data_IF_074973064803
#
_entry.id   IF_074973064803
#
_cell.length_a   1.000
_cell.length_b   1.000
_cell.length_c   1.000
_cell.angle_alpha   90.00
_cell.angle_beta   90.00
_cell.angle_gamma   90.00
#
_symmetry.space_group_name_H-M   'P 1'
#
loop_
_entity.id
_entity.type
_entity.pdbx_description
1 polymer ?
#
# COMPACT_ATOMS: atom_id res chain seq x y z
N UNK A 1 32.26 -81.52 -4.65
CA UNK A 1 32.36 -82.34 -5.89
C UNK A 1 31.14 -81.99 -6.29
N UNK A 2 30.82 -80.98 -7.83
CA UNK A 2 30.17 -81.01 -8.38
C UNK A 2 28.21 -80.31 -8.33
N UNK A 3 27.82 -79.57 -8.73
CA UNK A 3 28.42 -79.17 -10.13
C UNK A 3 27.34 -77.66 -10.01
N UNK A 4 27.24 -76.52 -11.01
CA UNK A 4 26.33 -75.69 -11.22
C UNK A 4 25.90 -75.73 -12.61
N UNK A 5 24.28 -75.24 -13.15
CA UNK A 5 24.44 -74.63 -14.01
C UNK A 5 23.26 -73.82 -13.64
N UNK A 6 22.53 -72.38 -13.55
CA UNK A 6 22.22 -71.55 -14.61
C UNK A 6 21.00 -71.24 -15.57
N UNK A 7 20.31 -70.58 -14.99
CA UNK A 7 18.92 -69.16 -15.64
C UNK A 7 17.89 -69.61 -16.61
N UNK A 8 17.53 -69.01 -16.24
CA UNK A 8 16.17 -68.06 -16.85
C UNK A 8 14.95 -67.21 -16.46
N UNK A 9 15.05 -66.51 -17.55
CA UNK A 9 14.24 -64.80 -16.74
C UNK A 9 12.86 -64.84 -17.54
N UNK A 10 11.89 -63.78 -17.57
CA UNK A 10 10.62 -63.31 -18.25
C UNK A 10 9.37 -63.57 -17.15
N UNK A 11 8.42 -62.38 -17.32
CA UNK A 11 8.56 -61.44 -17.74
C UNK A 11 7.11 -60.35 -17.37
N UNK A 12 7.25 -59.11 -17.16
CA UNK A 12 5.94 -58.30 -16.59
C UNK A 12 5.16 -58.23 -17.58
N UNK A 13 4.16 -58.46 -16.98
CA UNK A 13 2.92 -58.06 -17.81
C UNK A 13 1.58 -57.15 -17.16
N UNK A 14 1.11 -55.94 -18.14
CA UNK A 14 0.17 -55.42 -18.59
C UNK A 14 -1.01 -54.36 -17.24
N UNK A 15 -0.80 -52.79 -17.23
CA UNK A 15 -2.19 -52.30 -17.55
C UNK A 15 -3.50 -52.46 -17.10
N UNK A 16 -3.66 -51.37 -15.84
CA UNK A 16 -4.70 -50.08 -16.63
C UNK A 16 -6.19 -51.37 -16.23
N UNK A 17 -7.23 -50.62 -15.66
CA UNK A 17 -8.43 -50.13 -16.07
C UNK A 17 -9.04 -49.36 -14.90
N UNK A 18 -9.58 -47.69 -15.49
CA UNK A 18 -9.81 -46.77 -14.28
C UNK A 18 -11.67 -46.69 -14.87
N UNK A 19 -12.60 -46.93 -13.84
CA UNK A 19 -13.63 -46.28 -13.85
C UNK A 19 -14.42 -45.93 -12.10
N UNK A 20 -15.77 -45.23 -12.25
CA UNK A 20 -15.64 -44.49 -11.17
C UNK A 20 -17.03 -44.85 -10.30
N UNK A 21 -17.10 -44.17 -9.37
CA UNK A 21 -18.26 -44.27 -7.99
C UNK A 21 -17.83 -44.05 -7.24
N UNK A 22 -18.62 -43.16 -5.92
CA UNK A 22 -20.05 -42.57 -5.63
C UNK A 22 -19.73 -41.45 -5.30
N UNK A 23 -20.70 -40.37 -5.19
CA UNK A 23 -21.06 -39.81 -3.79
C UNK A 23 -21.98 -40.18 -2.85
N UNK A 24 -22.07 -39.47 -1.85
CA UNK A 24 -23.58 -39.54 -1.55
C UNK A 24 -23.57 -37.56 -0.89
N UNK A 25 -24.20 -37.16 -0.71
CA UNK A 25 -24.79 -35.61 -0.29
C UNK A 25 -25.18 -35.73 1.44
N UNK A 26 -25.16 -34.67 2.17
CA UNK A 26 -26.10 -34.76 3.09
C UNK A 26 -25.13 -34.14 4.50
N UNK A 27 -25.24 -32.61 5.13
CA UNK A 27 -25.15 -32.16 6.00
C UNK A 27 -24.29 -32.27 7.45
N UNK A 28 -24.01 -30.96 8.21
CA UNK A 28 -23.07 -31.07 9.26
C UNK A 28 -21.76 -31.42 9.46
N UNK A 29 -20.94 -30.39 10.19
CA UNK A 29 -21.22 -29.16 10.87
C UNK A 29 -19.95 -28.27 10.86
N UNK A 30 -20.34 -27.13 11.22
CA UNK A 30 -19.54 -25.73 11.44
C UNK A 30 -18.14 -26.60 12.48
N UNK A 31 -17.25 -26.14 12.54
CA UNK A 31 -15.71 -26.09 13.16
C UNK A 31 -14.48 -26.12 12.47
N UNK A 32 -13.16 -25.03 12.75
CA UNK A 32 -12.17 -25.17 12.85
C UNK A 32 -11.67 -23.76 11.74
N UNK A 33 -11.99 -22.69 11.32
CA UNK A 33 -11.46 -22.01 10.73
C UNK A 33 -10.06 -21.29 11.66
N UNK A 34 -8.95 -22.19 11.67
CA UNK A 34 -7.58 -21.70 11.99
C UNK A 34 -7.38 -20.88 11.07
N UNK A 35 -7.51 -19.49 11.54
CA UNK A 35 -7.12 -18.08 11.27
C UNK A 35 -5.31 -18.48 11.50
N UNK A 36 -4.72 -18.56 10.43
CA UNK A 36 -3.15 -18.43 10.32
C UNK A 36 -2.91 -17.27 10.82
N UNK A 37 -2.09 -17.21 12.12
CA UNK A 37 -1.74 -15.76 12.42
C UNK A 37 -0.86 -14.89 11.42
N UNK A 38 -1.18 -14.08 10.59
CA UNK A 38 -0.14 -13.29 9.79
C UNK A 38 0.92 -13.41 10.59
N UNK A 39 2.29 -13.40 10.00
CA UNK A 39 3.27 -12.92 10.52
C UNK A 39 3.24 -11.17 10.79
N UNK A 40 4.16 -10.98 11.81
CA UNK A 40 4.96 -9.57 11.41
C UNK A 40 5.48 -9.05 10.12
N UNK A 41 5.82 -7.53 9.72
CA UNK A 41 6.26 -7.46 8.83
C UNK A 41 7.92 -7.68 8.97
N UNK A 42 8.18 -7.28 10.43
CA UNK A 42 9.93 -7.92 10.91
C UNK A 42 9.61 -9.42 10.68
N UNK A 43 9.16 -10.22 11.06
CA UNK A 43 9.07 -11.80 10.30
C UNK A 43 9.37 -12.14 8.95
N UNK A 44 8.19 -11.70 8.39
CA UNK A 44 8.13 -11.77 6.76
C UNK A 44 9.72 -11.53 6.50
N UNK A 45 10.24 -10.39 6.55
CA UNK A 45 11.64 -10.10 5.82
C UNK A 45 12.99 -10.09 6.35
N UNK A 46 12.86 -10.66 8.02
CA UNK A 46 13.87 -11.03 8.28
C UNK A 46 14.70 -9.71 9.56
N UNK A 47 13.57 -8.90 9.80
CA UNK A 47 13.97 -7.81 10.36
C UNK A 47 14.54 -7.45 11.66
N UNK A 48 15.58 -6.86 12.05
CA UNK A 48 15.74 -6.64 13.84
C UNK A 48 14.88 -5.91 14.44
N UNK A 49 15.01 -5.93 15.97
CA UNK A 49 14.60 -4.61 16.30
C UNK A 49 15.02 -3.60 16.10
N UNK A 50 16.69 -3.38 15.96
CA UNK A 50 17.08 -2.23 15.41
C UNK A 50 16.13 -1.48 14.10
N UNK A 51 16.34 -2.57 13.15
CA UNK A 51 15.61 -2.04 11.90
C UNK A 51 14.64 -1.42 11.84
N UNK A 52 13.57 -2.22 12.36
CA UNK A 52 12.24 -1.91 13.12
C UNK A 52 12.58 0.17 13.63
N UNK A 53 13.55 0.35 14.45
CA UNK A 53 13.70 1.53 15.28
C UNK A 53 14.38 2.64 13.88
N UNK A 54 15.05 1.78 13.09
CA UNK A 54 15.35 3.10 12.32
C UNK A 54 14.46 3.25 11.37
N UNK A 55 13.60 2.39 10.37
CA UNK A 55 12.64 2.29 9.79
C UNK A 55 11.81 3.56 10.21
N UNK A 56 11.03 3.10 11.42
CA UNK A 56 10.46 4.05 12.53
C UNK A 56 10.30 5.66 12.45
N UNK A 57 11.94 5.46 12.90
CA UNK A 57 12.21 6.71 13.06
C UNK A 57 12.40 7.39 11.29
N UNK A 58 13.11 6.97 10.61
CA UNK A 58 13.41 7.82 9.14
C UNK A 58 11.68 8.17 8.58
N UNK A 59 10.48 7.62 8.69
CA UNK A 59 9.47 7.35 8.13
C UNK A 59 8.82 8.32 9.12
N UNK A 60 9.09 8.88 10.54
CA UNK A 60 8.49 10.09 10.99
C UNK A 60 8.79 11.42 10.70
N UNK A 61 10.44 11.23 10.22
CA UNK A 61 11.19 12.36 9.63
C UNK A 61 10.58 12.57 8.19
N UNK A 62 10.22 11.72 7.09
CA UNK A 62 10.07 12.31 5.77
C UNK A 62 9.07 12.92 5.81
N UNK A 63 7.99 12.68 6.79
CA UNK A 63 6.83 13.36 7.02
C UNK A 63 6.67 15.05 7.34
N UNK A 64 8.09 15.08 7.68
CA UNK A 64 8.10 16.50 8.04
C UNK A 64 9.45 17.41 7.12
N UNK A 65 9.91 16.68 5.88
CA UNK A 65 10.40 16.97 4.75
C UNK A 65 9.64 17.33 3.54
N UNK A 66 8.60 16.21 3.59
CA UNK A 66 7.74 16.06 2.13
C UNK A 66 6.65 17.06 2.46
N UNK A 67 6.38 18.16 3.55
CA UNK A 67 5.57 19.21 3.29
C UNK A 67 5.82 20.84 2.96
N UNK A 68 4.86 20.77 2.34
CA UNK A 68 5.50 21.85 1.05
C UNK A 68 5.65 23.06 1.83
N UNK A 69 5.20 23.64 2.87
CA UNK A 69 5.01 24.56 3.87
C UNK A 69 6.32 25.04 4.31
N UNK A 70 7.56 24.13 4.28
CA UNK A 70 8.96 24.49 4.58
C UNK A 70 9.84 24.87 3.64
N UNK A 71 10.39 25.78 3.82
CA UNK A 71 11.28 26.50 3.10
C UNK A 71 12.86 25.47 3.09
N UNK A 72 13.49 24.77 2.06
CA UNK A 72 14.64 24.37 1.82
C UNK A 72 15.85 25.19 3.34
N UNK A 73 15.99 24.66 3.98
CA UNK A 73 16.84 24.65 5.03
C UNK A 73 18.07 24.90 4.28
N UNK A 74 18.56 26.54 4.93
CA UNK A 74 20.27 26.84 4.12
C UNK A 74 21.02 25.96 4.91
N UNK A 75 21.77 25.35 3.91
CA UNK A 75 23.47 24.52 4.50
C UNK A 75 24.34 25.34 5.64
N UNK A 76 24.33 24.71 7.31
CA UNK A 76 25.04 25.28 8.12
C UNK A 76 26.43 25.19 7.64
N UNK A 77 27.09 26.12 8.12
CA UNK A 77 28.54 26.53 7.82
C UNK A 77 29.34 25.91 8.93
N UNK A 78 30.78 24.70 7.83
CA UNK A 78 31.27 24.12 8.89
C UNK A 78 31.93 24.98 9.29
N UNK A 79 32.00 24.26 10.71
CA UNK A 79 33.24 24.77 11.94
C UNK A 79 33.27 23.54 13.26
N UNK A 80 34.22 22.74 12.99
CA UNK A 80 34.60 22.30 14.63
C UNK A 80 33.91 20.91 15.30
N UNK A 81 34.72 20.09 16.20
CA UNK A 81 34.03 18.61 16.43
C UNK A 81 33.60 18.91 17.64
N UNK A 82 32.23 18.46 18.22
CA UNK A 82 32.58 17.67 19.64
C UNK A 82 31.59 16.60 18.98
N UNK A 83 32.19 15.77 20.28
CA UNK A 83 31.02 14.09 20.57
C UNK A 83 30.16 13.69 19.57
N UNK A 84 30.73 12.59 18.81
CA UNK A 84 29.66 11.55 18.57
C UNK A 84 28.33 11.30 19.38
N UNK A 85 27.40 11.62 18.62
CA UNK A 85 26.44 10.80 18.29
C UNK A 85 26.11 9.94 17.45
N UNK A 86 25.38 8.60 17.58
CA UNK A 86 25.24 8.14 16.51
C UNK A 86 24.27 8.68 15.95
N UNK A 87 24.24 9.33 14.70
CA UNK A 87 23.60 9.85 14.09
C UNK A 87 22.81 8.92 12.42
N UNK A 88 22.04 8.98 12.71
CA UNK A 88 20.92 8.19 11.87
C UNK A 88 20.53 8.57 10.36
N UNK A 89 21.59 9.97 10.12
CA UNK A 89 21.29 9.88 8.58
C UNK A 89 22.40 9.01 8.05
N UNK A 90 23.42 8.51 8.46
CA UNK A 90 24.54 7.46 7.88
C UNK A 90 24.15 6.59 7.01
N UNK A 91 22.74 5.77 7.16
CA UNK A 91 23.15 4.83 6.61
C UNK A 91 21.96 4.56 5.26
N UNK A 92 20.96 5.68 5.12
CA UNK A 92 19.95 5.90 3.93
C UNK A 92 20.78 6.48 2.61
N UNK A 93 20.57 5.95 1.66
CA UNK A 93 21.45 6.17 0.45
C UNK A 93 20.76 6.32 -0.60
N UNK A 94 20.74 7.31 -1.23
CA UNK A 94 19.87 7.72 -2.72
C UNK A 94 20.88 6.89 -3.89
N UNK A 95 19.84 5.55 -4.59
CA UNK A 95 20.34 4.99 -5.54
C UNK A 95 21.20 6.41 -6.00
N UNK A 96 21.99 5.54 -7.17
CA UNK A 96 22.79 5.68 -8.18
C UNK A 96 22.11 6.43 -9.60
N UNK A 97 22.25 7.62 -10.38
CA UNK A 97 21.94 7.16 -11.73
C UNK A 97 21.77 6.58 -12.51
N UNK A 98 20.61 5.86 -13.00
CA UNK A 98 20.92 4.66 -14.06
C UNK A 98 20.23 5.28 -15.53
N UNK A 99 21.27 4.68 -16.39
CA UNK A 99 21.78 5.67 -18.17
C UNK A 99 19.65 4.82 -18.38
N UNK A 100 19.45 5.84 -18.98
CA UNK A 100 17.96 5.65 -20.14
C UNK A 100 18.07 4.98 -20.98
N UNK A 101 19.08 4.13 -21.26
CA UNK A 101 19.40 2.91 -22.67
C UNK A 101 19.47 2.01 -21.96
N UNK A 102 19.77 1.60 -20.68
CA UNK A 102 20.39 0.51 -19.72
C UNK A 102 18.60 -0.29 -19.91
N UNK A 103 18.33 -1.65 -20.20
CA UNK A 103 17.47 -2.07 -19.64
C UNK A 103 17.52 -2.96 -18.63
N UNK A 104 16.38 -3.28 -18.04
CA UNK A 104 16.40 -4.09 -16.77
C UNK A 104 16.84 -5.73 -16.56
N UNK A 105 17.27 -5.56 -15.37
CA UNK A 105 17.28 -7.16 -15.90
C UNK A 105 16.48 -8.02 -15.11
N UNK A 106 16.12 -9.45 -16.47
CA UNK A 106 14.87 -9.84 -15.90
C UNK A 106 14.51 -10.58 -14.38
N UNK A 107 13.39 -10.23 -14.26
CA UNK A 107 12.27 -10.42 -13.06
C UNK A 107 10.80 -10.90 -13.07
N UNK A 108 10.62 -12.32 -12.31
CA UNK A 108 9.17 -12.60 -13.12
C UNK A 108 8.25 -12.84 -11.79
N UNK A 109 6.89 -12.83 -11.48
CA UNK A 109 6.65 -13.02 -10.53
C UNK A 109 6.38 -14.61 -9.82
N UNK A 110 6.15 -14.62 -8.45
CA UNK A 110 6.24 -15.93 -7.66
C UNK A 110 4.97 -15.76 -6.79
N UNK A 111 3.99 -16.79 -6.43
CA UNK A 111 3.12 -16.87 -5.54
C UNK A 111 2.31 -15.08 -5.60
N UNK A 112 2.13 -14.60 -6.78
CA UNK A 112 1.49 -13.56 -6.99
C UNK A 112 2.34 -11.95 -6.93
N UNK A 113 3.43 -12.03 -6.50
CA UNK A 113 4.32 -10.74 -6.20
C UNK A 113 5.67 -10.91 -6.83
N UNK A 114 5.84 -10.63 -7.36
CA UNK A 114 7.51 -9.80 -8.18
C UNK A 114 8.10 -8.66 -7.19
N UNK A 115 9.65 -9.40 -7.55
CA UNK A 115 10.49 -8.54 -6.45
C UNK A 115 12.01 -8.07 -7.27
N UNK A 116 12.49 -6.93 -6.98
CA UNK A 116 13.63 -6.48 -7.92
C UNK A 116 14.10 -5.23 -6.61
N UNK A 117 15.81 -5.23 -6.96
CA UNK A 117 17.01 -4.15 -6.34
C UNK A 117 16.27 -2.71 -6.79
N UNK A 118 16.31 -1.93 -6.03
CA UNK A 118 15.77 -0.53 -6.45
C UNK A 118 16.46 0.16 -8.01
N UNK A 119 17.33 -0.44 -7.65
CA UNK A 119 18.29 0.22 -9.27
C UNK A 119 17.85 -0.79 -10.20
N UNK A 120 17.67 -1.84 -10.01
CA UNK A 120 16.68 -2.34 -11.63
C UNK A 120 15.24 -1.69 -11.58
N UNK A 121 14.60 -1.98 -10.69
CA UNK A 121 12.96 -0.95 -10.78
C UNK A 121 13.35 0.63 -11.48
N UNK A 122 14.46 1.21 -10.79
CA UNK A 122 14.17 2.43 -11.73
C UNK A 122 14.95 2.10 -13.09
N UNK A 123 15.61 1.57 -13.66
CA UNK A 123 15.53 1.38 -15.15
C UNK A 123 14.28 0.67 -15.43
N UNK A 124 13.16 -0.04 -14.60
CA UNK A 124 11.95 -0.28 -15.90
C UNK A 124 11.19 0.54 -15.35
N UNK A 125 10.84 1.36 -14.20
CA UNK A 125 10.51 2.79 -14.21
C UNK A 125 10.84 3.65 -15.14
N UNK A 126 12.06 4.00 -15.46
CA UNK A 126 12.50 4.78 -16.39
C UNK A 126 12.18 4.64 -18.07
N UNK A 127 11.70 2.86 -18.42
CA UNK A 127 11.33 2.73 -19.24
C UNK A 127 9.99 2.36 -19.77
N UNK A 128 9.40 2.42 -18.61
CA UNK A 128 7.33 2.29 -18.89
C UNK A 128 7.28 3.38 -17.94
N UNK A 129 7.24 3.98 -17.09
CA UNK A 129 6.65 4.66 -16.23
C UNK A 129 6.93 6.33 -16.23
N UNK A 130 8.05 6.78 -16.78
CA UNK A 130 8.68 7.86 -16.59
C UNK A 130 7.99 8.87 -17.56
N UNK A 131 7.40 8.28 -18.53
CA UNK A 131 6.70 9.48 -19.67
C UNK A 131 5.93 10.46 -19.26
N UNK A 132 7.08 11.96 -19.82
CA UNK A 132 6.02 12.88 -19.99
C UNK A 132 5.73 13.17 -21.44
N UNK A 133 4.42 13.41 -21.90
CA UNK A 133 4.03 13.85 -23.14
C UNK A 133 4.52 12.97 -23.96
N UNK A 134 4.42 11.45 -23.41
CA UNK A 134 4.94 10.22 -24.29
C UNK A 134 6.80 10.42 -24.60
N UNK A 135 7.51 11.16 -23.53
CA UNK A 135 8.96 11.31 -24.27
C UNK A 135 9.79 10.47 -22.77
N UNK A 136 10.24 9.36 -22.93
CA UNK A 136 11.30 8.48 -21.91
C UNK A 136 11.64 9.59 -21.16
N UNK A 137 11.95 9.83 -19.88
CA UNK A 137 12.99 10.29 -18.51
C UNK A 137 13.68 9.61 -18.21
N UNK A 138 14.45 10.05 -17.90
CA UNK A 138 15.22 9.76 -16.52
C UNK A 138 15.25 10.06 -15.58
N UNK A 139 15.31 8.99 -13.88
CA UNK A 139 14.32 9.40 -12.70
C UNK A 139 15.70 10.76 -11.98
N UNK A 140 14.89 11.82 -12.24
CA UNK A 140 15.78 12.92 -11.28
C UNK A 140 16.32 12.15 -10.03
N UNK A 141 17.65 12.72 -9.67
CA UNK A 141 18.25 12.71 -8.34
C UNK A 141 17.65 13.28 -7.07
N UNK A 142 16.43 14.10 -7.54
CA UNK A 142 15.56 14.43 -6.17
C UNK A 142 14.12 13.19 -6.41
N UNK A 143 14.28 12.42 -7.31
CA UNK A 143 12.81 11.39 -7.29
C UNK A 143 14.19 9.92 -7.06
N UNK A 144 14.95 9.99 -7.23
CA UNK A 144 15.51 8.90 -6.70
C UNK A 144 15.75 8.89 -5.09
N UNK A 145 16.12 9.87 -4.34
CA UNK A 145 15.98 10.19 -2.96
C UNK A 145 14.85 10.17 -2.47
N UNK A 146 13.17 10.61 -2.91
CA UNK A 146 12.45 10.17 -2.74
C UNK A 146 11.82 8.77 -2.89
N UNK A 147 12.57 8.07 -3.63
CA UNK A 147 11.71 6.38 -4.04
C UNK A 147 12.78 5.71 -2.83
N UNK A 148 13.64 6.19 -2.40
CA UNK A 148 14.75 5.65 -1.28
C UNK A 148 14.16 5.63 0.13
N UNK A 149 12.85 6.25 0.35
CA UNK A 149 12.14 6.17 1.39
C UNK A 149 11.46 4.92 2.00
N UNK A 150 11.88 3.99 0.45
CA UNK A 150 11.12 2.70 1.12
C UNK A 150 9.33 2.68 0.46
N UNK A 151 8.81 1.97 1.58
CA UNK A 151 6.98 1.46 1.17
C UNK A 151 6.66 2.88 0.84
N UNK A 152 7.06 4.24 1.18
CA UNK A 152 6.30 5.42 0.94
C UNK A 152 7.00 5.84 -0.37
N UNK A 153 8.42 5.70 -0.34
CA UNK A 153 9.03 6.08 -2.09
C UNK A 153 8.29 6.22 -2.89
N UNK A 154 7.29 4.89 -3.70
CA UNK A 154 7.11 4.89 -4.72
C UNK A 154 5.98 5.76 -5.05
N UNK A 155 5.18 5.85 -4.00
CA UNK A 155 3.58 6.42 -3.95
C UNK A 155 4.24 7.90 -4.40
N UNK A 156 5.33 8.27 -3.66
CA UNK A 156 5.71 9.58 -3.20
C UNK A 156 5.92 9.75 -4.84
N UNK A 157 6.74 9.19 -5.41
CA UNK A 157 7.68 9.78 -6.78
C UNK A 157 6.50 9.28 -8.11
N UNK A 158 5.52 8.56 -7.68
CA UNK A 158 4.90 8.22 -8.86
C UNK A 158 3.41 9.59 -8.69
N UNK A 159 3.08 9.81 -7.65
CA UNK A 159 2.42 11.01 -7.69
C UNK A 159 3.05 12.55 -7.51
N UNK A 160 4.23 12.61 -7.72
CA UNK A 160 5.11 13.54 -7.10
C UNK A 160 5.02 14.64 -5.78
N UNK A 161 4.33 13.86 -4.67
CA UNK A 161 4.49 14.32 -3.66
C UNK A 161 4.21 13.64 -2.53
N UNK A 162 4.71 13.83 -1.34
CA UNK A 162 4.36 13.29 -0.13
C UNK A 162 3.23 12.59 0.23
N UNK A 163 2.53 11.39 0.76
CA UNK A 163 0.96 11.53 0.36
C UNK A 163 0.71 11.86 2.02
N UNK A 164 -0.49 12.67 1.36
CA UNK A 164 -1.09 13.87 2.60
C UNK A 164 -2.39 12.57 3.40
N UNK A 165 -2.69 11.37 2.35
CA UNK A 165 -4.07 10.73 2.91
C UNK A 165 -5.37 11.51 3.34
N UNK A 166 -5.30 12.63 2.86
CA UNK A 166 -6.71 13.51 2.82
C UNK A 166 -8.04 13.04 2.58
N UNK A 167 -8.20 12.64 0.87
CA UNK A 167 -9.37 11.50 0.93
C UNK A 167 -9.61 10.55 0.93
N UNK A 168 -9.23 9.69 1.64
CA UNK A 168 -9.51 8.23 2.05
C UNK A 168 -10.90 7.71 2.05
N UNK A 169 -10.65 6.29 1.61
CA UNK A 169 -11.67 5.55 1.66
C UNK A 169 -12.17 4.16 2.04
N UNK A 170 -12.48 3.45 2.97
CA UNK A 170 -12.62 1.99 3.66
C UNK A 170 -13.99 1.50 4.09
N UNK A 171 -14.33 0.86 3.69
CA UNK A 171 -15.79 -0.32 4.07
C UNK A 171 -15.59 -1.12 5.28
N UNK A 172 -16.32 -0.49 6.35
CA UNK A 172 -16.83 -1.81 7.80
C UNK A 172 -17.97 -2.03 7.71
N UNK A 173 -17.99 -3.80 8.05
CA UNK A 173 -18.93 -3.62 8.05
C UNK A 173 -19.82 -3.87 9.83
N UNK A 174 -20.37 -3.00 9.95
CA UNK A 174 -21.04 -2.01 11.68
C UNK A 174 -22.02 -3.29 12.19
N UNK A 175 -22.87 -4.30 11.42
CA UNK A 175 -23.49 -5.08 11.90
C UNK A 175 -23.01 -6.44 11.82
N UNK A 176 -21.82 -7.01 11.31
CA UNK A 176 -21.00 -8.01 11.47
C UNK A 176 -20.03 -7.64 12.68
N UNK A 177 -19.64 -6.17 13.28
CA UNK A 177 -19.11 -6.00 14.22
C UNK A 177 -19.54 -5.99 15.64
N UNK A 178 -20.89 -6.00 15.48
CA UNK A 178 -22.25 -5.63 16.59
C UNK A 178 -22.28 -6.97 16.93
N UNK A 179 -22.64 -8.06 15.62
CA UNK A 179 -22.94 -8.96 16.03
C UNK A 179 -21.96 -10.12 16.67
N UNK A 180 -20.90 -9.90 16.25
CA UNK A 180 -19.28 -11.07 16.69
C UNK A 180 -19.43 -10.09 18.12
N UNK A 181 -19.27 -9.04 18.32
CA UNK A 181 -18.92 -8.62 19.74
C UNK A 181 -19.75 -8.97 20.74
N UNK A 182 -21.14 -9.56 19.94
CA UNK A 182 -21.59 -9.73 21.05
C UNK A 182 -22.38 -11.43 21.38
N UNK A 183 -22.00 -12.19 20.11
CA UNK A 183 -22.62 -13.70 19.96
C UNK A 183 -21.49 -14.22 19.72
N UNK A 184 -19.94 -13.83 20.04
CA UNK A 184 -18.59 -14.60 20.19
C UNK A 184 -18.21 -14.16 21.30
N UNK A 185 -17.15 -15.26 21.43
CA UNK A 185 -16.65 -14.82 23.58
C UNK A 185 -14.56 -14.47 22.71
N UNK A 186 -13.95 -13.92 23.50
CA UNK A 186 -12.56 -13.67 23.16
C UNK A 186 -11.78 -15.43 23.46
N UNK A 187 -11.15 -15.38 22.62
CA UNK A 187 -10.37 -17.07 22.50
C UNK A 187 -9.17 -16.98 24.15
N UNK A 188 -9.20 -18.29 24.12
CA UNK A 188 -8.28 -18.70 25.22
C UNK A 188 -6.98 -18.21 25.78
N UNK A 189 -6.87 -17.25 26.34
CA UNK A 189 -5.49 -16.05 27.06
C UNK A 189 -5.68 -14.62 26.07
N UNK A 190 -6.94 -14.99 25.09
CA UNK A 190 -7.07 -13.03 25.15
C UNK A 190 -7.83 -12.29 25.87
N UNK A 191 -7.15 -10.77 25.89
CA UNK A 191 -7.61 -10.37 26.53
C UNK A 191 -8.67 -9.09 26.08
N UNK A 192 -9.38 -8.32 26.70
CA UNK A 192 -11.02 -7.77 26.16
C UNK A 192 -10.77 -7.10 25.11
N UNK A 193 -9.77 -6.07 25.71
CA UNK A 193 -8.71 -5.54 24.05
C UNK A 193 -8.53 -5.79 23.27
N UNK A 194 -8.03 -7.04 23.13
CA UNK A 194 -7.29 -7.57 21.64
C UNK A 194 -8.12 -8.53 21.15
N UNK A 195 -9.65 -8.81 21.45
CA UNK A 195 -10.66 -9.45 21.42
C UNK A 195 -11.68 -8.29 20.39
N UNK A 196 -11.62 -6.86 21.16
CA UNK A 196 -12.21 -6.11 20.52
C UNK A 196 -11.22 -5.37 19.22
N UNK A 197 -9.90 -5.50 19.12
CA UNK A 197 -9.20 -4.56 18.06
C UNK A 197 -9.23 -5.72 16.92
N UNK A 198 -9.46 -7.72 17.55
CA UNK A 198 -9.70 -8.34 15.97
C UNK A 198 -10.48 -8.08 15.37
N UNK A 199 -11.75 -7.92 16.49
CA UNK A 199 -12.74 -8.30 15.80
C UNK A 199 -13.63 -6.69 14.93
N UNK A 200 -12.76 -5.81 15.24
CA UNK A 200 -12.78 -4.44 14.66
C UNK A 200 -11.90 -4.74 13.13
N UNK A 201 -10.90 -5.41 13.59
CA UNK A 201 -9.60 -5.57 12.25
C UNK A 201 -10.74 -6.49 11.30
N UNK A 202 -11.21 -7.22 11.45
CA UNK A 202 -11.75 -8.73 11.05
C UNK A 202 -13.54 -8.06 10.19
N UNK A 203 -13.61 -6.74 11.25
CA UNK A 203 -14.58 -6.05 10.05
C UNK A 203 -14.82 -5.76 9.07
N UNK A 204 -13.31 -4.99 8.95
CA UNK A 204 -13.04 -4.37 7.47
C UNK A 204 -12.88 -4.98 6.40
N UNK A 205 -13.43 -4.60 5.23
CA UNK A 205 -13.74 -5.63 3.74
C UNK A 205 -12.67 -4.23 2.82
N UNK A 206 -11.36 -4.98 2.57
CA UNK A 206 -10.15 -4.08 1.84
C UNK A 206 -10.97 -4.16 0.32
N UNK A 207 -11.53 -4.94 0.06
CA UNK A 207 -12.16 -5.38 -1.67
C UNK A 207 -13.31 -4.16 -1.90
N UNK A 208 -14.19 -4.21 -1.02
CA UNK A 208 -15.20 -2.84 -0.88
C UNK A 208 -14.53 -1.48 -0.76
N UNK A 209 -13.91 -1.36 0.23
CA UNK A 209 -12.63 -0.14 0.06
C UNK A 209 -12.32 0.21 -0.93
N UNK A 210 -11.16 -0.71 -1.20
CA UNK A 210 -10.73 -0.66 -2.73
C UNK A 210 -11.95 -0.19 -3.99
N UNK A 211 -12.81 -0.97 -3.94
CA UNK A 211 -14.18 -0.77 -4.93
C UNK A 211 -14.68 0.28 -4.82
N UNK A 212 -14.95 1.32 -3.84
CA UNK A 212 -15.61 2.76 -3.52
C UNK A 212 -14.59 3.60 -3.65
N UNK A 213 -13.26 3.57 -3.27
CA UNK A 213 -12.32 4.50 -4.25
C UNK A 213 -12.23 4.43 -6.01
N UNK A 214 -12.32 3.26 -6.74
CA UNK A 214 -12.45 3.62 -7.43
C UNK A 214 -13.63 3.68 -8.61
N UNK A 215 -14.61 3.40 -7.72
CA UNK A 215 -16.17 4.10 -7.91
C UNK A 215 -16.05 6.17 -8.17
N UNK A 216 -15.57 5.99 -7.40
CA UNK A 216 -15.22 7.90 -6.51
C UNK A 216 -14.58 8.06 -7.73
N UNK A 217 -13.66 7.50 -7.83
CA UNK A 217 -12.44 7.95 -9.00
C UNK A 217 -12.59 8.21 -10.15
N UNK A 218 -13.92 7.11 -10.46
CA UNK A 218 -14.24 7.51 -11.88
C UNK A 218 -15.22 8.09 -12.17
N UNK A 219 -16.07 8.73 -11.07
CA UNK A 219 -16.99 9.50 -10.95
C UNK A 219 -16.32 10.99 -11.31
N UNK A 220 -15.09 11.25 -10.55
CA UNK A 220 -14.20 12.18 -10.45
C UNK A 220 -13.58 12.19 -11.74
N UNK A 221 -13.22 11.69 -12.72
CA UNK A 221 -12.53 11.43 -13.64
C UNK A 221 -13.56 11.88 -15.25
N UNK A 222 -14.29 11.45 -14.72
CA UNK A 222 -15.75 11.52 -15.97
C UNK A 222 -15.98 13.41 -15.94
N UNK A 223 -16.03 13.62 -13.85
CA UNK A 223 -16.55 15.19 -14.01
C UNK A 223 -15.25 15.91 -14.41
N UNK A 224 -14.17 15.66 -14.65
CA UNK A 224 -12.91 16.50 -15.16
C UNK A 224 -12.86 16.31 -16.76
N UNK A 225 -13.02 15.65 -17.43
CA UNK A 225 -13.17 15.02 -18.56
C UNK A 225 -13.11 16.42 -19.74
N UNK A 226 -14.38 16.99 -19.80
CA UNK A 226 -14.58 18.64 -20.46
C UNK A 226 -15.02 19.18 -19.92
N UNK A 227 -13.89 19.55 -18.19
CA UNK A 227 -14.00 20.69 -17.68
C UNK A 227 -12.70 21.48 -17.66
N UNK A 228 -12.45 23.09 -18.08
CA UNK A 228 -11.87 23.70 -18.68
C UNK A 228 -11.56 24.60 -17.02
N UNK A 229 -12.30 24.73 -16.44
CA UNK A 229 -12.16 25.16 -14.80
C UNK A 229 -12.64 24.64 -13.44
N UNK A 230 -12.68 24.57 -12.50
CA UNK A 230 -12.48 23.88 -11.07
C UNK A 230 -14.65 24.01 -11.21
N UNK A 231 -15.14 25.04 -11.42
CA UNK A 231 -16.53 25.38 -11.00
C UNK A 231 -17.33 24.50 -12.25
N UNK A 232 -17.20 24.36 -12.97
CA UNK A 232 -17.33 23.51 -14.42
C UNK A 232 -17.48 22.12 -13.36
N UNK A 233 -16.01 21.48 -13.07
CA UNK A 233 -15.72 20.26 -12.79
C UNK A 233 -16.48 19.74 -11.56
N UNK A 234 -16.76 21.01 -10.36
CA UNK A 234 -17.72 20.80 -9.12
C UNK A 234 -19.11 21.07 -9.68
N UNK A 235 -19.42 21.33 -10.65
CA UNK A 235 -20.83 21.54 -10.93
C UNK A 235 -20.85 19.68 -11.81
N UNK A 236 -20.10 19.35 -12.74
CA UNK A 236 -20.65 17.73 -13.12
C UNK A 236 -20.13 17.05 -12.26
N UNK A 237 -19.22 17.35 -11.29
CA UNK A 237 -19.36 16.05 -10.46
C UNK A 237 -20.87 15.99 -9.50
N UNK A 238 -21.45 16.81 -8.84
CA UNK A 238 -22.18 16.97 -8.24
C UNK A 238 -23.55 16.32 -8.98
N UNK A 239 -23.48 17.04 -10.07
CA UNK A 239 -24.94 16.15 -11.19
C UNK A 239 -24.35 14.71 -11.27
N UNK A 240 -23.34 14.30 -11.20
CA UNK A 240 -23.11 12.44 -11.61
C UNK A 240 -23.30 11.86 -9.90
N UNK A 241 -23.02 12.70 -9.25
CA UNK A 241 -23.73 12.13 -7.47
C UNK A 241 -24.61 12.50 -7.32
N UNK A 242 -26.23 12.84 -7.65
CA UNK A 242 -27.22 13.52 -7.38
C UNK A 242 -27.92 12.11 -8.27
N UNK A 243 -27.30 12.09 -9.51
CA UNK A 243 -28.03 10.88 -10.36
C UNK A 243 -27.91 9.58 -9.66
N UNK A 244 -26.57 9.54 -8.89
CA UNK A 244 -26.36 8.18 -8.28
C UNK A 244 -27.06 8.30 -7.00
N UNK A 245 -28.05 8.78 -6.58
CA UNK A 245 -27.58 9.45 -5.28
C UNK A 245 -26.98 8.94 -3.82
N UNK A 246 -25.34 9.15 -4.37
CA UNK A 246 -24.49 9.16 -3.72
C UNK A 246 -24.11 10.15 -2.22
N UNK A 247 -24.34 9.70 -1.15
CA UNK A 247 -23.94 10.65 0.11
C UNK A 247 -22.97 11.86 0.30
N UNK A 248 -21.66 11.31 -0.73
CA UNK A 248 -20.80 12.07 -1.00
C UNK A 248 -21.79 13.72 -1.56
N UNK A 249 -22.81 13.86 -2.33
CA UNK A 249 -23.08 15.14 -2.86
C UNK A 249 -23.34 15.81 -1.45
N UNK A 250 -23.35 15.38 -0.70
CA UNK A 250 -23.25 16.53 0.72
C UNK A 250 -22.34 16.53 1.58
N UNK A 251 -21.01 16.40 1.11
CA UNK A 251 -20.03 16.84 1.64
C UNK A 251 -20.01 18.81 1.44
N UNK A 252 -19.26 19.06 2.39
CA UNK A 252 -18.60 20.38 3.00
C UNK A 252 -18.24 20.75 1.42
N UNK A 253 -18.07 22.04 1.20
CA UNK A 253 -17.85 22.52 0.12
C UNK A 253 -16.25 22.77 -0.05
N UNK A 254 -15.44 22.77 1.54
CA UNK A 254 -14.02 22.80 1.73
C UNK A 254 -14.37 21.12 2.52
N UNK A 255 -14.42 20.14 2.18
CA UNK A 255 -14.00 18.99 2.65
C UNK A 255 -12.79 18.61 2.06
N UNK A 256 -12.38 17.39 2.36
CA UNK A 256 -11.49 16.79 1.90
C UNK A 256 -11.70 16.16 0.05
N UNK A 257 -12.79 15.89 0.49
CA UNK A 257 -13.61 15.25 -1.33
C UNK A 257 -13.77 16.51 -1.95
N UNK A 258 -14.27 17.54 -1.97
CA UNK A 258 -14.41 18.72 -3.32
C UNK A 258 -13.07 19.12 -3.13
N UNK A 259 -12.02 19.27 -2.48
CA UNK A 259 -11.19 20.26 -2.23
C UNK A 259 -9.92 19.58 -3.55
N UNK A 260 -10.23 18.23 -3.21
CA UNK A 260 -9.32 17.25 -3.56
C UNK A 260 -7.98 18.25 -4.54
N UNK A 261 -8.62 17.87 -5.67
CA UNK A 261 -8.44 18.92 -7.21
C UNK A 261 -7.53 19.98 -6.64
N UNK A 262 -8.38 21.15 -6.62
CA UNK A 262 -7.40 21.90 -5.77
C UNK A 262 -6.53 22.51 -5.65
N UNK A 263 -6.08 20.92 -4.06
CA UNK A 263 -5.22 20.97 -2.97
C UNK A 263 -3.86 19.95 -3.32
N UNK A 264 -4.51 19.85 -4.91
CA UNK A 264 -3.30 18.62 -5.43
C UNK A 264 -2.02 20.07 -6.18
N UNK A 265 -0.78 19.82 -5.96
CA UNK A 265 -0.19 21.07 -6.41
C UNK A 265 0.10 21.26 -7.64
N UNK A 266 0.36 19.50 -8.39
CA UNK A 266 0.76 19.73 -9.78
C UNK A 266 -0.93 20.08 -10.48
N UNK A 267 -2.05 19.97 -10.18
CA UNK A 267 -3.07 20.83 -10.42
C UNK A 267 -2.75 22.75 -11.09
N UNK A 268 -1.95 23.07 -10.11
CA UNK A 268 -1.58 25.09 -10.29
C UNK A 268 -0.56 24.85 -11.17
N UNK A 269 0.57 24.32 -11.27
CA UNK A 269 1.30 24.34 -12.30
C UNK A 269 1.22 24.57 -13.07
N UNK A 270 1.99 25.30 -14.10
CA UNK A 270 1.52 25.67 -15.67
C UNK A 270 2.03 24.24 -16.33
N UNK A 271 3.01 23.61 -16.19
CA UNK A 271 3.45 21.80 -16.88
C UNK A 271 2.65 20.95 -16.31
N UNK A 272 2.28 21.44 -15.18
CA UNK A 272 0.94 19.66 -14.89
C UNK A 272 -0.58 20.30 -15.32
N UNK A 273 -1.19 20.85 -14.41
CA UNK A 273 -2.64 20.92 -14.67
C UNK A 273 -3.16 22.75 -15.09
N UNK A 274 -2.28 23.42 -14.67
CA UNK A 274 -2.34 24.56 -15.34
C UNK A 274 -3.66 25.30 -14.87
N UNK A 275 -4.38 24.79 -14.16
CA UNK A 275 -5.89 25.47 -12.95
C UNK A 275 -6.49 24.58 -14.34
N UNK A 276 -6.95 23.62 -15.40
CA UNK A 276 -7.52 23.22 -16.19
C UNK A 276 -7.58 21.65 -15.99
N UNK A 277 -8.68 21.08 -15.00
CA UNK A 277 -9.28 19.84 -14.47
C UNK A 277 -9.26 19.12 -15.45
N UNK A 278 -9.62 18.82 -16.90
CA UNK A 278 -9.44 18.74 -17.91
C UNK A 278 -7.86 17.74 -18.48
N UNK A 279 -6.39 18.31 -17.78
CA UNK A 279 -5.47 18.11 -17.72
C UNK A 279 -5.14 16.99 -16.41
N UNK A 280 -6.20 16.60 -15.76
CA UNK A 280 -5.69 15.94 -14.89
C UNK A 280 -6.26 14.83 -14.40
N UNK A 281 -6.00 13.27 -13.62
CA UNK A 281 -6.34 12.38 -13.89
C UNK A 281 -5.72 12.05 -12.18
N UNK A 282 -7.57 11.07 -11.90
CA UNK A 282 -7.53 10.60 -10.68
C UNK A 282 -6.78 8.97 -10.49
N UNK A 283 -6.22 9.30 -9.52
CA UNK A 283 -5.11 7.88 -9.45
C UNK A 283 -5.04 7.68 -8.08
N UNK A 284 -5.48 6.25 -7.47
CA UNK A 284 -5.35 5.46 -6.27
C UNK A 284 -4.06 5.06 -5.57
N UNK A 285 -3.72 5.01 -4.38
CA UNK A 285 -2.82 4.24 -3.49
C UNK A 285 -3.54 3.76 -2.44
N UNK A 286 -2.74 3.12 -1.30
CA UNK A 286 -3.39 2.59 -0.54
C UNK A 286 -2.00 2.88 0.72
N UNK A 287 -3.06 3.05 1.85
CA UNK A 287 -2.01 2.93 3.30
C UNK A 287 -2.69 2.05 4.36
N UNK A 288 -1.26 1.01 4.86
CA UNK A 288 -1.78 0.05 5.95
C UNK A 288 -1.01 0.71 6.83
N UNK A 289 -2.27 1.02 8.32
CA UNK A 289 -1.44 1.45 8.92
C UNK A 289 -2.34 0.67 10.40
N UNK A 290 -1.46 1.73 11.61
CA UNK A 290 -2.52 1.27 13.01
C UNK A 290 -3.12 2.15 13.43
N UNK A 291 -4.09 1.37 14.28
CA UNK A 291 -5.44 2.31 14.57
C UNK A 291 -5.20 2.58 16.21
N UNK A 292 -4.17 2.56 16.85
CA UNK A 292 -4.12 3.06 18.02
C UNK A 292 -3.06 3.93 18.52
N UNK A 293 -3.42 5.20 18.02
CA UNK A 293 -1.73 6.05 17.61
C UNK A 293 -2.11 7.24 18.67
N UNK A 294 -3.06 7.28 19.94
CA UNK A 294 -3.09 8.32 21.02
C UNK A 294 -1.58 7.69 22.02
N UNK A 295 -0.75 8.06 22.05
CA UNK A 295 -0.07 8.06 23.18
C UNK A 295 -0.61 8.37 24.38
N UNK A 296 -1.63 9.19 24.26
CA UNK A 296 -1.94 9.69 25.82
C UNK A 296 -3.10 8.69 26.09
N UNK A 297 -3.37 8.05 25.14
CA UNK A 297 -4.58 6.82 25.82
C UNK A 297 -4.06 5.41 26.24
N UNK A 298 -5.30 4.42 26.49
CA UNK A 298 -4.10 3.38 27.12
C UNK A 298 -2.87 2.21 26.21
N UNK A 299 -2.54 1.84 27.32
CA UNK A 299 -1.30 0.98 26.57
C UNK A 299 -1.90 -0.51 26.05
N UNK A 300 -3.28 -0.57 26.26
CA UNK A 300 -3.89 -1.63 25.52
C UNK A 300 -4.50 -1.52 24.27
N UNK A 301 -5.18 -0.17 23.80
CA UNK A 301 -5.21 -0.22 22.64
C UNK A 301 -4.21 0.57 21.71
N UNK A 302 -3.16 1.27 21.97
CA UNK A 302 -1.72 0.98 21.86
C UNK A 302 -0.95 -0.24 21.23
N UNK A 303 -1.34 -1.62 22.25
CA UNK A 303 -0.85 -2.84 21.79
C UNK A 303 -1.72 -3.77 20.76
N UNK A 304 -3.25 -3.75 21.34
CA UNK A 304 -4.10 -4.11 20.49
C UNK A 304 -4.87 -3.73 19.59
N UNK A 305 -4.96 -2.24 19.37
CA UNK A 305 -5.55 -1.69 18.27
C UNK A 305 -7.15 -0.88 18.98
N UNK A 306 -7.15 -0.30 18.81
CA UNK A 306 -8.52 0.98 18.75
C UNK A 306 -9.60 0.79 18.34
N UNK A 307 -10.04 -0.15 18.37
CA UNK A 307 -11.69 -0.65 17.52
C UNK A 307 -12.40 0.64 16.73
N UNK A 308 -12.52 2.00 17.29
CA UNK A 308 -13.56 2.82 17.23
C UNK A 308 -12.78 3.97 16.21
N UNK A 309 -11.54 3.12 16.17
CA UNK A 309 -10.34 4.89 15.42
C UNK A 309 -10.52 4.34 13.98
N UNK A 310 -10.15 5.52 12.87
CA UNK A 310 -10.44 5.13 11.48
C UNK A 310 -11.21 4.40 11.17
N UNK A 311 -12.45 4.18 11.25
CA UNK A 311 -14.11 3.75 10.58
C UNK A 311 -14.47 5.18 9.99
N UNK A 312 -14.86 4.31 8.48
CA UNK A 312 -15.33 4.59 7.93
C UNK A 312 -16.73 5.39 8.11
N UNK A 313 -17.01 6.90 7.87
CA UNK A 313 -18.49 7.12 7.14
C UNK A 313 -19.08 6.17 6.70
N UNK A 314 -20.59 5.68 7.46
CA UNK A 314 -21.35 4.54 6.70
C UNK A 314 -22.00 5.24 5.89
N UNK A 315 -22.16 6.52 5.04
CA UNK A 315 -22.87 6.75 3.89
C UNK A 315 -21.98 6.82 2.60
N UNK A 316 -20.74 7.69 3.49
CA UNK A 316 -20.01 8.11 2.47
C UNK A 316 -18.88 7.23 2.02
N UNK A 317 -18.54 6.07 2.81
CA UNK A 317 -17.49 5.15 2.99
C UNK A 317 -15.36 6.26 3.37
N UNK A 318 -15.85 7.06 3.67
CA UNK A 318 -14.73 8.20 3.86
C UNK A 318 -14.09 7.59 5.40
N UNK A 319 -13.03 8.39 5.51
CA UNK A 319 -12.22 7.74 6.94
C UNK A 319 -11.29 9.06 6.71
N UNK A 320 -11.81 10.14 8.16
CA UNK A 320 -11.00 10.78 8.36
C UNK A 320 -9.21 10.36 8.67
N UNK A 321 -8.51 10.87 8.06
CA UNK A 321 -6.85 10.64 8.21
C UNK A 321 -6.06 11.26 9.40
N UNK A 322 -6.83 12.55 9.47
CA UNK A 322 -6.10 13.37 10.07
C UNK A 322 -5.62 12.95 12.00
N UNK A 323 -6.02 11.63 12.86
CA UNK A 323 -5.87 11.54 13.57
C UNK A 323 -4.66 10.41 13.64
N UNK A 324 -3.73 10.33 12.05
CA UNK A 324 -2.66 9.15 11.74
C UNK A 324 -2.10 9.97 12.08
N UNK A 325 -0.71 9.53 12.81
CA UNK A 325 0.02 10.30 13.40
C UNK A 325 1.90 9.65 12.61
N UNK A 326 1.64 8.20 11.69
CA UNK A 326 2.61 7.53 11.37
C UNK A 326 3.13 6.93 12.57
N UNK A 327 2.46 6.17 14.12
CA UNK A 327 2.74 5.67 15.17
C UNK A 327 2.48 4.63 14.95
N UNK A 328 3.55 3.44 15.47
CA UNK A 328 3.74 2.16 14.73
C UNK A 328 2.90 1.39 15.96
N UNK A 329 2.31 -0.23 16.00
CA UNK A 329 1.65 -0.59 17.23
C UNK A 329 2.76 -0.96 17.99
N UNK A 330 2.16 -0.18 19.15
CA UNK A 330 3.34 -0.87 20.88
C UNK A 330 3.39 -2.38 21.05
N UNK A 331 4.45 -3.30 20.90
CA UNK A 331 5.25 -4.26 21.56
C UNK A 331 4.37 -4.50 22.59
N UNK A 332 4.25 -5.95 22.35
CA UNK A 332 3.14 -7.41 23.37
C UNK A 332 4.13 -7.68 24.20
N UNK A 333 4.85 -8.22 23.50
CA UNK A 333 6.68 -8.61 24.08
C UNK A 333 7.98 -7.74 24.46
N UNK A 334 8.93 -7.97 24.98
CA UNK A 334 10.06 -7.22 24.72
C UNK A 334 10.65 -7.97 23.75
N UNK A 335 11.21 -7.29 22.86
CA UNK A 335 11.98 -7.92 21.69
C UNK A 335 11.13 -7.82 20.43
N UNK A 336 9.96 -7.40 20.33
CA UNK A 336 9.23 -7.21 19.44
C UNK A 336 9.25 -5.97 18.65
N UNK A 337 9.29 -5.73 17.39
CA UNK A 337 9.06 -4.67 16.91
C UNK A 337 8.24 -4.63 15.56
N UNK A 338 7.30 -3.48 15.42
CA UNK A 338 6.50 -2.89 14.73
C UNK A 338 6.94 -2.44 13.32
N UNK A 339 6.38 -2.19 12.27
CA UNK A 339 6.59 -0.85 11.42
C UNK A 339 5.29 -0.21 11.33
N UNK A 340 5.60 1.01 10.86
CA UNK A 340 4.37 1.57 11.37
C UNK A 340 3.55 1.85 10.62
N UNK A 341 3.79 2.06 9.08
CA UNK A 341 2.83 1.95 7.98
C UNK A 341 3.75 1.41 6.60
N UNK A 342 2.72 0.86 5.80
CA UNK A 342 3.13 0.33 4.43
C UNK A 342 2.31 1.22 3.11
N UNK A 343 2.73 1.38 2.10
CA UNK A 343 2.12 1.84 0.89
C UNK A 343 2.31 1.53 0.19
N UNK A 344 0.74 0.88 -0.97
CA UNK A 344 1.11 0.15 -2.15
C UNK A 344 0.17 1.54 -3.51
N UNK A 345 1.38 1.41 -4.38
CA UNK A 345 0.89 2.60 -5.41
C UNK A 345 0.16 1.24 -6.33
N UNK A 346 -1.60 1.88 -6.58
CA UNK A 346 -2.24 1.00 -7.76
C UNK A 346 -2.01 1.88 -8.92
N UNK A 347 -2.53 3.50 -9.04
CA UNK A 347 -2.44 4.29 -9.98
C UNK A 347 -3.71 4.51 -10.77
N UNK A 348 -3.95 3.97 -11.77
CA UNK A 348 -5.27 3.92 -12.51
C UNK A 348 -5.50 2.95 -13.55
N UNK A 349 -5.34 1.51 -12.93
CA UNK A 349 -5.08 0.39 -13.81
C UNK A 349 -6.79 -0.22 -14.14
N UNK A 350 -6.96 -0.02 -15.39
CA UNK A 350 -8.14 -0.55 -16.07
C UNK A 350 -8.67 -2.04 -15.95
N UNK A 351 -7.80 -2.55 -15.41
CA UNK A 351 -8.29 -4.18 -15.10
C UNK A 351 -9.59 -4.32 -14.25
N UNK A 352 -10.66 -4.85 -14.56
CA UNK A 352 -11.93 -4.77 -13.71
C UNK A 352 -11.94 -5.73 -12.58
N UNK A 353 -10.92 -7.33 -12.67
CA UNK A 353 -11.28 -7.87 -11.48
C UNK A 353 -9.97 -7.46 -10.58
N UNK A 354 -10.56 -7.03 -9.50
CA UNK A 354 -8.98 -6.55 -8.40
C UNK A 354 -8.23 -7.21 -8.06
N UNK A 355 -8.47 -8.36 -8.45
CA UNK A 355 -7.68 -9.73 -7.41
C UNK A 355 -6.49 -9.69 -8.76
N UNK A 356 -6.56 -9.12 -10.09
CA UNK A 356 -5.57 -9.06 -11.19
C UNK A 356 -4.84 -7.77 -11.22
N UNK A 357 -4.97 -6.96 -10.31
CA UNK A 357 -4.51 -5.20 -10.16
C UNK A 357 -2.81 -5.45 -9.78
N UNK A 358 -2.34 -5.04 -9.43
CA UNK A 358 -1.13 -5.06 -9.38
C UNK A 358 -0.22 -3.70 -8.16
N UNK A 359 0.14 -3.84 -7.34
CA UNK A 359 0.41 -3.07 -6.37
C UNK A 359 1.66 -2.68 -6.01
N UNK A 360 2.45 -1.43 -5.83
CA UNK A 360 3.82 -1.51 -6.31
C UNK A 360 4.38 -0.70 -5.18
N UNK A 361 5.11 -1.05 -3.79
CA UNK A 361 5.38 -1.10 -2.80
C UNK A 361 6.87 -1.46 -2.53
N UNK A 362 7.45 -0.79 -1.83
CA UNK A 362 8.82 -0.50 -1.15
C UNK A 362 9.22 -1.64 0.19
N UNK A 363 10.00 -2.57 0.01
CA UNK A 363 10.02 -3.11 1.49
C UNK A 363 10.43 -2.18 2.55
N UNK A 364 11.49 -1.48 2.32
CA UNK A 364 12.31 -1.18 3.63
C UNK A 364 13.05 0.43 3.23
N UNK A 365 13.67 1.46 3.67
CA UNK A 365 14.39 2.33 2.76
C UNK A 365 15.69 1.51 2.25
N UNK A 366 16.25 2.65 1.44
CA UNK A 366 17.78 2.15 0.98
C UNK A 366 18.89 2.44 1.85
N UNK A 367 19.41 0.79 2.32
CA UNK A 367 20.69 0.91 2.95
C UNK A 367 21.88 -0.12 2.78
N UNK A 368 22.44 0.40 1.33
CA UNK A 368 22.77 -1.11 0.97
C UNK A 368 24.29 -1.24 1.38
N UNK A 369 24.38 -0.72 2.39
CA UNK A 369 25.94 -0.75 3.08
C UNK A 369 25.46 -1.31 4.90
N UNK A 370 24.40 -1.19 4.70
CA UNK A 370 24.14 -1.58 6.26
C UNK A 370 23.43 -3.09 6.60
N UNK A 371 23.49 -3.22 7.51
CA UNK A 371 22.44 -4.71 8.25
C UNK A 371 21.21 -4.85 7.30
N UNK A 372 20.57 -3.59 7.49
CA UNK A 372 18.76 -3.90 7.10
C UNK A 372 18.95 -3.95 5.38
N UNK A 373 20.37 -3.53 4.35
CA UNK A 373 20.58 -3.99 2.80
C UNK A 373 19.87 -3.25 2.06
N UNK A 374 20.12 -3.44 0.58
CA UNK A 374 19.24 -2.61 -0.50
C UNK A 374 17.70 -2.93 -0.04
N UNK A 375 17.35 -1.57 -0.63
CA UNK A 375 15.50 -1.72 -0.68
C UNK A 375 15.11 -2.60 -1.96
N UNK A 376 14.23 -3.29 -1.83
CA UNK A 376 14.16 -4.09 -3.04
C UNK A 376 12.08 -3.48 -3.52
N UNK A 377 11.75 -3.32 -4.40
CA UNK A 377 10.45 -3.10 -4.86
C UNK A 377 9.63 -4.11 -5.14
N UNK A 378 8.76 -4.38 -4.41
CA UNK A 378 7.19 -5.70 -4.91
C UNK A 378 6.71 -5.11 -5.59
N UNK A 379 5.91 -5.36 -6.46
CA UNK A 379 4.82 -5.67 -7.43
C UNK A 379 3.91 -6.73 -7.80
N UNK A 380 2.89 -6.20 -6.42
CA UNK A 380 1.95 -7.44 -5.58
C UNK A 380 0.70 -7.32 -6.35
N UNK A 381 -0.27 -8.84 -6.52
CA UNK A 381 -1.09 -8.78 -7.12
C UNK A 381 -2.39 -8.12 -5.72
N UNK A 382 -3.59 -7.70 -5.68
CA UNK A 382 -4.21 -7.13 -4.75
C UNK A 382 -4.33 -7.99 -3.70
N UNK A 383 -4.51 -9.38 -3.87
CA UNK A 383 -5.06 -10.46 -2.43
C UNK A 383 -3.47 -10.59 -1.79
N UNK A 384 -2.29 -10.29 -2.21
CA UNK A 384 -1.12 -10.18 -1.60
C UNK A 384 -0.85 -8.81 -0.67
N UNK A 385 -1.41 -7.90 -1.67
CA UNK A 385 -1.23 -6.70 -0.76
C UNK A 385 -2.29 -6.47 0.25
N UNK A 386 -3.55 -6.78 -0.11
CA UNK A 386 -4.72 -6.75 1.14
C UNK A 386 -4.67 -7.72 2.40
N UNK A 387 -3.62 -8.47 2.09
CA UNK A 387 -3.37 -9.75 3.10
C UNK A 387 -2.56 -8.86 4.45
N UNK A 388 -1.91 -7.73 4.28
CA UNK A 388 -1.40 -6.91 5.21
C UNK A 388 -0.63 -7.67 6.12
N UNK A 389 -0.09 -7.21 7.20
CA UNK A 389 0.80 -8.12 8.12
C UNK A 389 0.04 -7.71 9.59
N UNK A 390 0.36 -8.27 10.83
CA UNK A 390 -0.06 -8.30 12.04
C UNK A 390 0.40 -6.35 12.68
N UNK A 391 1.15 -5.83 12.01
CA UNK A 391 1.78 -4.56 12.33
C UNK A 391 0.26 -3.84 11.83
N UNK A 392 -0.84 -3.97 10.92
CA UNK A 392 -1.83 -3.14 10.84
C UNK A 392 -2.64 -3.65 10.89
N UNK A 393 -3.52 -2.78 11.26
CA UNK A 393 -5.29 -2.94 11.65
C UNK A 393 -6.13 -2.27 10.92
N UNK A 394 -5.45 -1.44 9.70
CA UNK A 394 -6.63 -0.36 9.22
C UNK A 394 -6.02 -0.30 7.82
N UNK A 395 -6.69 -0.47 6.68
CA UNK A 395 -6.60 -0.07 5.54
C UNK A 395 -7.29 0.69 4.64
N UNK A 396 -6.75 1.78 4.45
CA UNK A 396 -7.20 3.15 3.68
C UNK A 396 -6.55 3.08 2.27
N UNK A 397 -7.78 3.29 1.14
CA UNK A 397 -8.01 3.59 0.09
C UNK A 397 -7.92 5.07 -0.75
N UNK A 398 -6.51 5.64 -1.07
CA UNK A 398 -6.70 7.47 -1.21
C UNK A 398 -7.01 7.69 -2.74
N UNK A 399 -7.51 8.78 -2.84
CA UNK A 399 -7.76 9.43 -4.17
C UNK A 399 -6.71 10.49 -4.36
N UNK A 400 -5.86 10.56 -5.15
CA UNK A 400 -5.15 12.05 -5.03
C UNK A 400 -5.57 12.37 -7.34
N UNK A 401 -4.80 13.37 -7.13
CA UNK A 401 -4.57 13.47 -8.98
C UNK A 401 -2.83 13.94 -8.98
N UNK A 402 -3.03 13.22 -10.53
CA UNK A 402 -1.60 13.71 -11.12
C UNK A 402 -2.15 14.51 -12.48
N UNK A 403 -1.23 14.97 -13.13
CA UNK A 403 -1.37 15.39 -14.90
C UNK A 403 -1.61 14.19 -15.85
N UNK A 404 -2.44 14.62 -16.58
CA UNK A 404 -2.33 13.43 -17.93
C UNK A 404 -1.17 12.90 -18.49
N UNK A 405 -0.21 13.90 -18.75
CA UNK A 405 1.02 13.58 -19.43
C UNK A 405 1.96 13.21 -18.66
N UNK A 406 1.44 12.18 -17.47
CA UNK A 406 2.34 11.49 -16.97
C UNK A 406 2.23 10.03 -16.58
N UNK A 407 3.19 9.14 -17.08
CA UNK A 407 2.61 7.93 -17.88
C UNK A 407 2.83 6.84 -15.96
N UNK A 408 3.11 7.14 -14.81
CA UNK A 408 3.56 6.81 -13.58
C UNK A 408 2.27 6.03 -13.32
N UNK A 409 0.80 6.69 -13.93
CA UNK A 409 -0.23 5.27 -13.29
C UNK A 409 -1.05 5.29 -15.06
N UNK A 410 -0.16 4.24 -15.48
CA UNK A 410 -1.09 3.60 -16.88
C UNK A 410 -2.23 2.76 -16.84
N UNK A 411 -2.72 2.23 -17.80
CA UNK A 411 -4.10 1.39 -18.00
C UNK A 411 -3.96 0.15 -17.73
N UNK A 412 -2.49 -0.41 -17.83
CA UNK A 412 -1.85 -1.80 -17.72
C UNK A 412 -0.42 -1.48 -16.75
N UNK A 413 -0.81 -2.17 -15.88
CA UNK A 413 0.87 -2.55 -14.67
C UNK A 413 1.44 -4.22 -14.99
N UNK A 414 2.57 -4.90 -15.57
CA UNK A 414 2.66 -5.72 -15.39
C UNK A 414 3.85 -5.92 -14.52
N UNK A 415 3.55 -7.37 -13.76
CA UNK A 415 4.62 -7.75 -12.88
C UNK A 415 5.75 -8.12 -13.40
N UNK A 416 7.54 -8.12 -13.04
CA UNK A 416 8.17 -8.16 -13.63
C UNK A 416 8.42 -7.42 -14.88
N UNK A 417 9.86 -7.76 -15.01
CA UNK A 417 10.51 -7.25 -16.77
C UNK A 417 10.90 -8.40 -17.43
N UNK A 418 11.39 -8.05 -18.31
CA UNK A 418 10.14 -9.25 -19.20
C UNK A 418 11.00 -10.61 -18.89
#
# INVERSE_FOLDING_TARGET
MYKRPRFLTFAAAGAVICTAGFTPSVSQAAGGGDVVTKGSYAETHGLTADDIKNINALNERAMAVGQPDKPPTETPPSAGPPSRTPDSDDDRETPPAEPLDRMPDAYRAYGGRATTVVNNYIRKWQQVYSHRDGKKQQMTEEQREMLSYGCVGVTWVNSGLYPTNRLAFASFDENKYKNDLTNTSPRPGETRAEFEGRIAKGSFDERKGFKRARDVASVMNKALENAHDEGTYISNLKADLTNKNDALLHEDSRSNFYSALRNTPSFRERDGGNYDPSKMKAVIYSKHFWSGQDQRGSSDKRKYGDAEAFRPDQGTGLVDMSRDRNIPRSPTSPGEGWVNFDYGWFGAQTEADADKTTWTHGDHYHAPNSDLGPMHVHESKFRNWSAGYADFDRGAYVITFIPKSWNTAPGKVEQGWP
#
